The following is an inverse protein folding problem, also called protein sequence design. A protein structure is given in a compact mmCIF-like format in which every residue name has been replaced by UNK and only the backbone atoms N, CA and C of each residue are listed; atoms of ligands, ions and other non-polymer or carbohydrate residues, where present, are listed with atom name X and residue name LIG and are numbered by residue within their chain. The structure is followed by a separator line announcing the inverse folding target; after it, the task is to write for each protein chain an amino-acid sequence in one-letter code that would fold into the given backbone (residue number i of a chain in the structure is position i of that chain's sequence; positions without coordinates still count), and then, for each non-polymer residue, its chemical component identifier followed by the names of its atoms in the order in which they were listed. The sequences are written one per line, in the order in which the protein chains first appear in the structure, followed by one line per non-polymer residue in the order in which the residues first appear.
data_IF_087531583027
#
_entry.id   IF_087531583027
#
_cell.length_a   1.000
_cell.length_b   1.000
_cell.length_c   1.000
_cell.angle_alpha   90.00
_cell.angle_beta   90.00
_cell.angle_gamma   90.00
#
_symmetry.space_group_name_H-M   'P 1'
#
loop_
_entity.id
_entity.type
_entity.pdbx_description
1 polymer ?
#
# COMPACT_ATOMS: atom_id res chain seq x y z
N UNK A 1 15.55 -1.47 29.97
CA UNK A 1 15.10 -0.13 28.85
C UNK A 1 13.48 0.18 28.74
N UNK A 2 13.34 1.56 29.02
CA UNK A 2 12.01 1.59 29.54
C UNK A 2 11.88 2.60 28.11
N UNK A 3 10.26 2.58 27.56
CA UNK A 3 9.70 3.25 26.29
C UNK A 3 9.12 4.82 27.10
N UNK A 4 9.52 5.73 26.59
CA UNK A 4 8.57 6.75 26.92
C UNK A 4 7.54 6.45 25.57
N UNK A 5 6.07 6.18 26.14
CA UNK A 5 4.98 6.00 25.30
C UNK A 5 4.64 7.84 24.68
N UNK A 6 4.98 8.89 25.04
CA UNK A 6 4.50 10.42 24.57
C UNK A 6 5.89 10.38 23.49
N UNK A 7 6.48 9.94 23.44
CA UNK A 7 8.05 10.20 22.59
C UNK A 7 8.06 9.11 21.66
N UNK A 8 7.55 7.91 21.54
CA UNK A 8 7.48 6.92 20.90
C UNK A 8 6.98 7.69 19.09
N UNK A 9 7.67 6.86 18.19
CA UNK A 9 7.27 7.45 16.87
C UNK A 9 6.99 6.14 16.14
N UNK A 10 7.15 4.88 16.97
CA UNK A 10 7.33 3.73 15.88
C UNK A 10 8.29 3.05 15.32
N UNK A 11 9.66 3.56 15.19
CA UNK A 11 10.74 3.28 14.38
C UNK A 11 10.83 1.73 14.40
N UNK A 12 10.63 1.03 15.28
CA UNK A 12 11.22 -0.33 15.34
C UNK A 12 12.89 -0.50 16.00
N UNK A 13 13.28 0.46 16.05
CA UNK A 13 14.69 0.34 16.81
C UNK A 13 14.91 -0.72 17.67
N UNK A 14 14.05 -0.36 19.00
CA UNK A 14 14.02 -0.89 19.76
C UNK A 14 13.29 -2.61 20.13
N UNK A 15 12.93 -2.81 18.99
CA UNK A 15 12.82 -4.18 18.63
C UNK A 15 13.91 -4.79 17.74
N UNK A 16 13.96 -4.44 17.21
CA UNK A 16 15.41 -4.80 16.33
C UNK A 16 16.60 -5.09 17.05
N UNK A 17 17.03 -4.59 18.09
CA UNK A 17 18.20 -4.14 19.29
C UNK A 17 17.38 -5.37 20.60
N UNK A 18 16.56 -5.63 20.68
CA UNK A 18 16.32 -6.79 21.92
C UNK A 18 16.36 -8.46 21.17
N UNK A 19 17.61 -8.85 21.87
CA UNK A 19 18.18 -10.34 21.37
C UNK A 19 17.13 -11.40 22.17
N UNK A 20 16.02 -11.13 23.21
CA UNK A 20 15.25 -11.84 23.67
C UNK A 20 13.65 -11.69 23.33
N UNK A 21 13.23 -10.92 22.12
CA UNK A 21 12.19 -11.15 21.69
C UNK A 21 11.88 -10.11 22.95
N UNK A 22 12.03 -9.70 24.04
CA UNK A 22 10.88 -8.95 24.81
C UNK A 22 9.77 -8.02 24.72
N UNK A 23 10.30 -7.14 23.66
CA UNK A 23 9.63 -5.86 23.27
C UNK A 23 8.54 -6.63 21.79
N UNK A 24 7.62 -5.95 22.05
CA UNK A 24 6.14 -6.52 21.21
C UNK A 24 5.51 -5.17 20.82
N UNK A 25 5.03 -5.04 19.47
CA UNK A 25 3.91 -4.07 19.26
C UNK A 25 2.76 -4.15 20.48
N UNK A 26 2.59 -2.82 20.69
CA UNK A 26 1.21 -2.96 21.88
C UNK A 26 -0.28 -2.43 21.03
N UNK A 27 -0.24 -2.36 20.01
CA UNK A 27 -0.93 -2.25 19.30
C UNK A 27 -1.86 -2.95 18.23
N UNK A 28 -3.07 -2.99 17.64
CA UNK A 28 -3.62 -4.19 17.03
C UNK A 28 -4.11 -3.22 15.50
N UNK A 29 -3.81 -1.55 15.74
CA UNK A 29 -3.97 -1.08 14.40
C UNK A 29 -2.92 -0.99 13.83
N UNK A 30 -1.80 -1.74 13.79
CA UNK A 30 -0.86 -1.92 13.32
C UNK A 30 -0.54 -1.38 11.80
N UNK A 31 -1.51 -1.56 10.91
CA UNK A 31 -1.61 -1.25 9.26
C UNK A 31 -1.56 0.41 9.45
N UNK A 32 -2.79 0.57 9.71
CA UNK A 32 -3.25 2.28 9.15
C UNK A 32 -1.87 3.14 9.69
N UNK A 33 -1.12 2.85 11.08
CA UNK A 33 -0.68 3.35 11.34
C UNK A 33 0.63 3.82 10.73
N UNK A 34 1.32 2.16 10.25
CA UNK A 34 2.64 1.70 9.52
C UNK A 34 1.99 2.72 7.95
N UNK A 35 0.86 2.59 7.65
CA UNK A 35 0.54 3.83 6.46
C UNK A 35 1.14 4.87 6.39
N UNK A 36 0.33 5.59 7.81
CA UNK A 36 0.44 6.58 8.32
C UNK A 36 1.76 7.06 8.24
N UNK A 37 2.18 6.11 8.90
CA UNK A 37 4.20 6.41 9.62
C UNK A 37 4.93 6.89 7.70
N UNK A 38 4.37 5.37 6.72
CA UNK A 38 5.01 5.82 5.84
C UNK A 38 5.07 7.25 4.67
N UNK A 39 3.59 7.56 5.10
CA UNK A 39 3.11 8.56 4.14
C UNK A 39 4.52 9.83 4.70
N UNK A 40 4.57 9.99 6.61
CA UNK A 40 4.89 10.91 7.26
C UNK A 40 6.47 10.79 6.64
N UNK A 41 7.12 9.73 6.22
CA UNK A 41 8.43 9.39 5.77
C UNK A 41 8.47 10.23 4.43
N UNK A 42 7.81 9.89 3.55
CA UNK A 42 7.93 10.36 2.32
C UNK A 42 7.15 11.80 1.82
N UNK A 43 7.05 12.61 3.33
CA UNK A 43 7.04 13.87 3.23
C UNK A 43 8.09 13.94 3.37
N UNK A 44 9.08 14.07 4.85
CA UNK A 44 10.02 14.64 5.30
C UNK A 44 10.94 14.16 3.46
N UNK A 45 10.85 13.02 3.04
CA UNK A 45 11.86 13.49 1.55
C UNK A 45 11.77 13.84 0.80
N UNK A 46 10.47 14.16 0.24
CA UNK A 46 10.21 15.17 -0.72
C UNK A 46 10.02 16.80 -0.67
N UNK A 47 9.61 17.10 0.78
CA UNK A 47 9.06 18.60 1.39
C UNK A 47 10.51 19.44 1.03
N UNK A 48 10.29 20.56 0.50
CA UNK A 48 11.06 21.41 -0.03
C UNK A 48 12.02 21.07 -1.25
N UNK A 49 11.54 19.99 -2.03
CA UNK A 49 12.75 19.58 -2.50
C UNK A 49 11.87 19.29 -4.72
N UNK A 50 12.49 19.38 -5.26
CA UNK A 50 11.95 19.17 -6.71
C UNK A 50 11.90 17.62 -6.62
N UNK A 51 10.97 16.97 -7.06
CA UNK A 51 10.36 15.79 -7.21
C UNK A 51 9.66 15.61 -8.40
N UNK A 52 9.24 13.96 -9.07
CA UNK A 52 8.69 13.59 -10.25
C UNK A 52 8.93 12.12 -9.74
N UNK A 53 7.44 11.45 -9.80
CA UNK A 53 6.92 10.39 -9.74
C UNK A 53 6.64 9.27 -11.01
N UNK A 54 7.63 8.31 -10.93
CA UNK A 54 7.09 7.30 -11.66
C UNK A 54 6.74 5.84 -10.74
N UNK A 55 5.17 5.28 -11.29
CA UNK A 55 5.11 4.24 -10.83
C UNK A 55 4.61 3.19 -11.78
N UNK A 56 5.44 1.90 -11.79
CA UNK A 56 4.84 0.59 -12.65
C UNK A 56 4.31 -0.02 -11.98
N UNK A 57 3.26 -0.55 -12.42
CA UNK A 57 1.94 -1.34 -12.49
C UNK A 57 2.19 -2.93 -12.63
N UNK A 58 3.19 -3.49 -12.73
CA UNK A 58 3.62 -4.64 -13.04
C UNK A 58 3.52 -5.57 -12.63
N UNK A 59 3.23 -7.27 -12.49
CA UNK A 59 3.00 -8.54 -11.66
C UNK A 59 2.69 -8.01 -10.69
N UNK A 60 1.21 -7.78 -10.19
CA UNK A 60 1.17 -7.32 -9.22
C UNK A 60 0.53 -8.74 -8.19
N UNK A 61 0.83 -8.90 -7.12
CA UNK A 61 1.22 -10.53 -6.85
C UNK A 61 0.36 -10.13 -5.57
N UNK A 62 0.10 -11.64 -5.06
CA UNK A 62 -1.08 -11.56 -3.71
C UNK A 62 -0.05 -11.52 -2.30
N UNK A 63 1.08 -11.61 -2.13
CA UNK A 63 1.51 -11.72 -1.39
C UNK A 63 2.77 -10.48 -1.73
N UNK A 64 3.60 -10.31 -0.72
CA UNK A 64 4.81 -9.26 -0.41
C UNK A 64 5.51 -9.96 -0.97
N UNK A 65 6.72 -9.74 -2.15
CA UNK A 65 7.72 -10.57 -2.57
C UNK A 65 8.82 -11.08 -1.69
N UNK A 66 9.08 -11.02 -0.28
CA UNK A 66 9.41 -11.41 0.80
C UNK A 66 8.76 -12.32 1.30
N UNK A 67 7.57 -12.91 0.72
CA UNK A 67 7.14 -14.11 0.98
C UNK A 67 7.47 -15.13 -0.13
N UNK A 68 8.21 -16.77 0.70
CA UNK A 68 8.16 -17.53 -0.25
C UNK A 68 6.74 -18.13 -0.80
N UNK A 69 5.75 -18.31 -0.75
CA UNK A 69 4.54 -18.27 -1.13
C UNK A 69 3.72 -17.81 -2.01
N UNK A 70 4.97 -16.66 -2.17
CA UNK A 70 3.88 -15.68 -3.18
C UNK A 70 3.66 -16.63 -4.75
N UNK A 71 2.39 -16.01 -5.52
CA UNK A 71 2.08 -16.76 -6.38
C UNK A 71 2.00 -16.05 -8.00
N UNK A 72 1.18 -16.66 -8.90
CA UNK A 72 0.77 -16.04 -10.37
C UNK A 72 0.36 -14.17 -9.87
N UNK A 73 0.38 -13.90 -10.77
CA UNK A 73 0.12 -12.20 -10.38
C UNK A 73 -1.71 -12.50 -10.40
N UNK A 74 -2.28 -11.68 -9.61
CA UNK A 74 -3.27 -11.02 -9.40
C UNK A 74 -4.05 -10.41 -10.43
N UNK A 75 -3.29 -9.55 -11.24
CA UNK A 75 -4.05 -8.73 -12.24
C UNK A 75 -2.88 -8.58 -13.71
N UNK A 76 -3.44 -8.19 -14.61
CA UNK A 76 -2.53 -8.06 -15.86
C UNK A 76 -1.97 -6.51 -15.30
N UNK A 77 -0.68 -6.77 -16.11
CA UNK A 77 0.39 -5.04 -16.18
C UNK A 77 -0.56 -4.34 -17.28
N UNK A 78 -0.92 -3.49 -15.73
CA UNK A 78 -1.84 -2.53 -16.45
C UNK A 78 -0.56 -1.20 -16.85
N UNK A 79 0.73 -1.05 -16.31
CA UNK A 79 1.43 0.15 -17.16
C UNK A 79 2.05 0.67 -16.28
N UNK A 80 2.79 1.78 -16.87
CA UNK A 80 3.55 2.94 -16.27
C UNK A 80 2.51 4.24 -16.03
N UNK A 81 2.73 4.96 -14.94
CA UNK A 81 1.83 6.34 -14.14
C UNK A 81 3.07 7.17 -13.83
N UNK A 82 2.63 8.29 -14.11
CA UNK A 82 3.73 9.45 -14.00
C UNK A 82 3.05 10.67 -12.95
N UNK A 83 3.30 11.52 -12.04
CA UNK A 83 2.84 12.58 -11.41
C UNK A 83 4.46 13.23 -11.16
N UNK A 84 4.11 14.93 -10.37
CA UNK A 84 4.47 15.38 -9.45
C UNK A 84 3.45 15.25 -8.64
N UNK A 85 2.47 14.50 -8.04
CA UNK A 85 1.86 14.56 -6.73
C UNK A 85 1.41 12.72 -6.81
N UNK A 86 2.46 12.81 -5.61
CA UNK A 86 2.14 10.82 -5.44
C UNK A 86 1.41 10.66 -4.99
N UNK A 87 0.84 11.05 -4.27
CA UNK A 87 -0.90 10.57 -3.65
C UNK A 87 -1.94 10.36 -4.77
N UNK A 88 -1.70 11.46 -5.39
CA UNK A 88 -2.83 11.44 -7.22
C UNK A 88 -1.92 10.32 -8.03
N UNK A 89 -0.54 10.14 -8.05
CA UNK A 89 -0.17 9.25 -8.68
C UNK A 89 -0.51 7.56 -8.12
N UNK A 90 -0.39 7.21 -6.36
CA UNK A 90 -0.65 6.07 -6.14
C UNK A 90 -2.39 5.82 -6.29
N UNK A 91 -3.31 6.69 -5.99
CA UNK A 91 -4.71 6.49 -6.64
C UNK A 91 -5.24 6.20 -7.69
N UNK A 92 -4.37 6.83 -8.69
CA UNK A 92 -4.39 6.74 -10.38
C UNK A 92 -4.09 4.98 -10.63
N UNK A 93 -2.91 4.50 -9.82
CA UNK A 93 -2.74 3.11 -9.90
C UNK A 93 -3.71 2.07 -9.37
N UNK A 94 -4.00 2.78 -7.77
CA UNK A 94 -4.95 1.80 -7.41
C UNK A 94 -6.34 1.95 -7.70
N UNK A 95 -6.97 2.57 -8.34
CA UNK A 95 -7.93 2.43 -9.10
C UNK A 95 -8.06 1.81 -11.04
N UNK A 96 -6.69 1.89 -11.51
CA UNK A 96 -6.40 1.17 -12.44
C UNK A 96 -6.40 -0.11 -12.04
N UNK A 97 -6.20 -1.03 -10.92
CA UNK A 97 -5.70 -2.16 -10.45
C UNK A 97 -7.46 -2.32 -9.91
N UNK A 98 -8.43 -1.29 -9.46
CA UNK A 98 -9.53 -1.84 -9.05
C UNK A 98 -10.19 -2.19 -10.44
N UNK A 99 -10.38 -1.86 -11.76
CA UNK A 99 -10.75 -1.57 -12.84
C UNK A 99 -10.28 -3.14 -13.75
N UNK A 100 -9.44 -3.20 -13.85
CA UNK A 100 -8.60 -4.23 -14.44
C UNK A 100 -9.45 -5.73 -14.01
N UNK A 101 -9.53 -6.27 -15.61
CA UNK A 101 -10.34 -7.69 -15.17
C UNK A 101 -8.87 -8.49 -14.07
N UNK A 102 -9.11 -9.23 -13.15
CA UNK A 102 -8.31 -10.40 -12.87
C UNK A 102 -7.95 -11.87 -13.58
N UNK A 103 -6.45 -12.04 -13.07
CA UNK A 103 -6.26 -13.22 -13.79
C UNK A 103 -7.07 -14.40 -13.72
N UNK A 104 -7.25 -15.23 -14.69
CA UNK A 104 -7.69 -16.50 -14.72
C UNK A 104 -6.45 -17.34 -13.60
N UNK A 105 -6.70 -18.16 -12.80
CA UNK A 105 -5.72 -19.06 -12.30
C UNK A 105 -5.03 -18.48 -11.74
N UNK A 106 -5.45 -17.07 -10.88
CA UNK A 106 -4.91 -16.82 -9.92
C UNK A 106 -5.66 -16.93 -7.92
N UNK A 107 -5.05 -16.50 -7.57
CA UNK A 107 -5.75 -16.53 -5.85
C UNK A 107 -7.07 -16.29 -6.14
N UNK A 108 -6.75 -14.25 -6.49
CA UNK A 108 -7.98 -13.89 -6.86
C UNK A 108 -8.73 -14.23 -7.81
N UNK A 109 -8.54 -14.79 -9.05
CA UNK A 109 -9.93 -15.54 -9.62
C UNK A 109 -10.12 -16.37 -9.45
N UNK A 110 -9.44 -17.32 -8.77
CA UNK A 110 -10.27 -18.44 -8.20
C UNK A 110 -11.30 -18.42 -7.12
N UNK A 111 -10.79 -17.28 -5.94
CA UNK A 111 -12.12 -16.56 -5.15
C UNK A 111 -13.12 -16.00 -5.68
N UNK A 112 -12.26 -15.11 -6.56
CA UNK A 112 -14.41 -14.99 -7.37
C UNK A 112 -14.61 -15.85 -8.32
N UNK A 113 -14.22 -16.90 -8.79
CA UNK A 113 -15.29 -18.10 -9.53
C UNK A 113 -15.93 -18.62 -8.50
N UNK A 114 -15.11 -19.37 -7.35
CA UNK A 114 -15.65 -20.23 -6.50
C UNK A 114 -17.18 -20.04 -5.87
N UNK A 115 -17.76 -18.61 -6.04
CA UNK A 115 -18.82 -17.94 -5.48
C UNK A 115 -18.63 -18.09 -3.93
N UNK A 116 -17.86 -18.40 -3.13
CA UNK A 116 -17.80 -18.33 -1.53
C UNK A 116 -17.11 -17.15 -1.33
N UNK A 117 -16.74 -16.23 -2.07
CA UNK A 117 -15.84 -14.78 -1.57
C UNK A 117 -17.16 -13.94 -1.72
N UNK A 118 -17.39 -13.42 -0.93
CA UNK A 118 -18.39 -11.84 -1.34
C UNK A 118 -17.53 -10.89 -1.70
N UNK A 119 -17.46 -10.29 -3.33
CA UNK A 119 -16.80 -9.51 -4.04
C UNK A 119 -17.21 -8.21 -3.47
N UNK A 120 -16.38 -7.72 -2.63
CA UNK A 120 -16.36 -6.38 -1.94
C UNK A 120 -15.78 -5.21 -3.09
N UNK A 121 -15.46 -5.31 -4.33
CA UNK A 121 -15.19 -4.69 -5.66
C UNK A 121 -13.75 -3.87 -4.93
N UNK A 122 -13.17 -4.35 -4.47
CA UNK A 122 -11.95 -4.34 -3.92
C UNK A 122 -11.15 -5.28 -3.95
N UNK A 123 -9.94 -5.55 -5.10
CA UNK A 123 -9.58 -6.56 -5.47
C UNK A 123 -8.36 -6.97 -4.24
N UNK A 124 -8.17 -5.67 -3.74
CA UNK A 124 -6.92 -6.10 -2.57
C UNK A 124 -7.51 -7.08 -0.88
N UNK A 125 -8.59 -6.40 -1.17
CA UNK A 125 -9.50 -6.64 -0.11
C UNK A 125 -10.18 -8.28 -0.37
N UNK A 126 -10.25 -8.78 -1.47
CA UNK A 126 -10.36 -9.64 -2.03
C UNK A 126 -9.91 -10.66 -1.76
N UNK A 127 -8.13 -10.32 -1.73
CA UNK A 127 -7.16 -11.01 -1.84
C UNK A 127 -6.71 -11.35 -0.52
N UNK A 128 -6.70 -10.00 0.62
CA UNK A 128 -6.12 -10.00 1.48
C UNK A 128 -7.11 -9.08 2.51
N UNK A 129 -7.93 -9.80 3.28
CA UNK A 129 -9.27 -8.90 3.95
C UNK A 129 -8.97 -7.70 5.10
N UNK A 130 -7.24 -7.82 5.27
CA UNK A 130 -7.15 -6.80 6.44
C UNK A 130 -6.07 -5.81 5.28
N UNK A 131 -6.11 -5.70 3.98
CA UNK A 131 -5.66 -4.53 3.30
C UNK A 131 -6.26 -3.06 3.58
N UNK A 132 -5.38 -2.41 3.50
CA UNK A 132 -6.13 -0.99 4.36
C UNK A 132 -5.21 0.43 3.62
N UNK A 133 -5.10 0.09 1.83
CA UNK A 133 -4.68 0.71 1.26
C UNK A 133 -4.80 2.23 0.96
N UNK A 134 -6.16 2.17 1.30
CA UNK A 134 -6.52 3.66 1.30
C UNK A 134 -5.99 4.33 2.60
N UNK A 135 -6.03 4.04 3.55
CA UNK A 135 -5.32 5.14 5.02
C UNK A 135 -3.92 5.49 4.37
N UNK A 136 -3.13 4.51 4.01
CA UNK A 136 -2.02 5.80 3.53
C UNK A 136 -2.52 6.61 3.06
N UNK A 137 -3.39 6.85 1.42
CA UNK A 137 -3.79 8.20 0.67
C UNK A 137 -4.36 9.07 1.39
N UNK A 138 -5.20 8.86 2.18
CA UNK A 138 -6.20 9.82 3.62
C UNK A 138 -4.86 10.29 4.30
N UNK A 139 -4.25 9.64 5.05
CA UNK A 139 -3.11 10.41 5.50
C UNK A 139 -2.39 11.25 4.84
N UNK A 140 -1.74 10.91 3.63
CA UNK A 140 -0.82 11.74 2.64
C UNK A 140 -2.00 12.79 2.38
N UNK A 141 -2.69 12.97 1.94
CA UNK A 141 -3.71 14.13 1.29
C UNK A 141 -3.58 14.97 3.45
N UNK A 142 -3.82 14.54 4.19
CA UNK A 142 -4.06 15.07 5.65
C UNK A 142 -3.48 15.79 5.91
N UNK A 143 -1.95 15.16 5.60
CA UNK A 143 -0.40 16.40 6.14
C UNK A 143 -0.20 17.07 4.85
N UNK A 144 -0.56 16.92 3.65
CA UNK A 144 0.05 17.90 2.76
C UNK A 144 1.06 16.90 1.72
N UNK A 145 1.24 15.74 1.85
CA UNK A 145 1.85 15.04 0.42
C UNK A 145 1.69 14.98 -0.86
N UNK A 146 0.38 15.33 -0.83
CA UNK A 146 -0.62 15.40 -2.29
C UNK A 146 -1.82 15.60 -2.43
N UNK A 147 -2.49 15.13 -3.07
CA UNK A 147 -4.23 15.27 -3.31
C UNK A 147 -4.61 13.82 -3.95
N UNK A 148 -5.55 13.54 -3.64
CA UNK A 148 -6.24 12.21 -3.90
C UNK A 148 -6.99 12.74 -5.54
N UNK A 149 -7.29 13.58 -5.80
CA UNK A 149 -8.19 13.81 -6.77
C UNK A 149 -7.02 14.39 -8.09
N UNK A 150 -7.41 13.43 -9.01
CA UNK A 150 -6.37 13.32 -10.16
C UNK A 150 -7.37 13.56 -11.76
N UNK A 151 -6.65 14.27 -12.68
CA UNK A 151 -7.14 13.88 -13.71
C UNK A 151 -5.96 13.15 -14.49
N UNK A 152 -6.58 12.03 -15.17
CA UNK A 152 -5.58 10.93 -15.85
C UNK A 152 -6.05 11.61 -17.59
N UNK A 153 -4.61 11.90 -17.93
CA UNK A 153 -4.40 12.23 -19.67
C UNK A 153 -3.19 10.73 -20.05
N UNK A 154 -4.57 10.28 -20.76
CA UNK A 154 -3.57 9.29 -21.68
C UNK A 154 -2.53 9.58 -22.99
N UNK A 155 -1.19 9.30 -22.90
CA UNK A 155 -0.03 9.88 -23.78
C UNK A 155 -0.42 8.31 -24.53
N UNK A 156 -0.30 9.23 -26.09
CA UNK A 156 -0.41 8.16 -27.02
C UNK A 156 0.83 8.31 -28.00
#
# INVERSE_FOLDING_TARGET
MELNENNCVGCGRCLGACNFDAIRFRQDQAISILNAKMAEYALAVVKDRENFHLSLVVDVSPYCDCHSENDAPILPNIGMFASFDPVALDQACADACLKAEPLRNSVLGDNLASGQAVDKHDHFKNTTPESEWETQLIHGEKIGLGRRDYDLIVMK
#
